data_IF_154076362453
#
_entry.id   IF_154076362453
#
_cell.length_a   1.000
_cell.length_b   1.000
_cell.length_c   1.000
_cell.angle_alpha   90.00
_cell.angle_beta   90.00
_cell.angle_gamma   90.00
#
_symmetry.space_group_name_H-M   'P 1'
#
loop_
_entity.id
_entity.type
_entity.pdbx_description
1 polymer ?
#
# COMPACT_ATOMS: atom_id res chain seq x y z
N UNK A 1 9.26 -4.18 -5.48
CA UNK A 1 9.32 -3.61 -4.40
C UNK A 1 7.93 -4.86 -3.65
N UNK A 2 6.59 -4.83 -4.50
CA UNK A 2 5.88 -6.14 -4.12
C UNK A 2 5.99 -7.25 -3.97
N UNK A 3 6.62 -7.92 -4.95
CA UNK A 3 7.01 -8.96 -5.33
C UNK A 3 8.41 -9.55 -3.97
N UNK A 4 9.82 -8.41 -3.45
CA UNK A 4 10.08 -8.85 -2.23
C UNK A 4 9.59 -8.94 -1.34
N UNK A 5 8.69 -7.95 -0.39
CA UNK A 5 7.95 -7.63 0.04
C UNK A 5 7.03 -8.54 0.26
N UNK A 6 6.26 -9.23 -0.23
CA UNK A 6 5.57 -10.44 -0.56
C UNK A 6 5.78 -11.95 -0.20
N UNK A 7 6.76 -11.92 -1.23
CA UNK A 7 7.74 -13.40 -1.23
C UNK A 7 8.76 -13.60 -0.06
N UNK A 8 10.15 -12.66 -0.23
CA UNK A 8 11.06 -12.81 0.39
C UNK A 8 10.72 -12.28 2.06
N UNK A 9 10.44 -11.30 2.33
CA UNK A 9 10.35 -10.93 4.10
C UNK A 9 8.90 -11.54 4.49
N UNK A 10 7.82 -11.82 3.76
CA UNK A 10 6.57 -12.86 4.77
C UNK A 10 7.45 -14.35 4.88
N UNK A 11 7.59 -14.68 3.58
CA UNK A 11 8.60 -15.98 3.68
C UNK A 11 9.52 -16.02 4.87
N UNK A 12 10.44 -15.15 5.16
CA UNK A 12 11.44 -15.27 5.95
C UNK A 12 10.50 -15.09 7.24
N UNK A 13 9.66 -13.97 7.51
CA UNK A 13 8.64 -14.40 8.97
C UNK A 13 8.01 -15.39 9.54
N UNK A 14 7.34 -16.10 8.00
CA UNK A 14 7.00 -17.53 7.95
C UNK A 14 7.95 -18.45 8.47
N UNK A 15 9.13 -18.77 8.10
CA UNK A 15 10.22 -19.44 8.63
C UNK A 15 10.83 -19.51 9.81
N UNK A 16 10.69 -18.60 10.43
CA UNK A 16 11.50 -18.16 11.75
C UNK A 16 10.15 -18.62 12.14
N UNK A 17 8.81 -18.04 12.47
CA UNK A 17 7.55 -18.92 12.93
C UNK A 17 7.93 -20.32 13.14
N UNK A 18 7.97 -21.31 11.97
CA UNK A 18 7.49 -22.81 11.99
C UNK A 18 8.97 -23.31 12.14
N UNK A 19 9.94 -22.77 12.19
CA UNK A 19 11.42 -22.98 12.72
C UNK A 19 11.57 -23.25 14.34
N UNK A 20 10.59 -22.25 14.51
CA UNK A 20 10.85 -21.76 16.21
C UNK A 20 10.15 -23.19 16.94
N UNK A 21 10.57 -23.84 18.13
CA UNK A 21 10.11 -24.88 19.00
C UNK A 21 9.57 -24.15 19.95
N UNK A 22 8.30 -23.53 19.48
CA UNK A 22 7.17 -22.68 20.49
C UNK A 22 6.52 -23.71 21.38
N UNK A 23 5.92 -24.66 21.19
CA UNK A 23 5.79 -25.32 22.02
C UNK A 23 3.59 -25.32 21.68
N UNK A 24 3.18 -25.05 22.80
CA UNK A 24 1.81 -24.77 22.81
C UNK A 24 1.63 -23.28 22.49
N UNK A 25 1.11 -22.46 21.02
CA UNK A 25 0.78 -21.40 20.54
C UNK A 25 -0.45 -20.71 20.68
N UNK A 26 -1.17 -21.75 21.24
CA UNK A 26 -2.76 -21.69 21.67
C UNK A 26 -3.04 -20.21 22.30
N UNK A 27 -3.32 -19.36 21.59
CA UNK A 27 -4.47 -17.45 22.19
C UNK A 27 -2.68 -16.62 21.97
N UNK A 28 -1.16 -16.83 21.34
CA UNK A 28 -0.82 -15.88 20.75
C UNK A 28 -0.71 -15.79 19.83
N UNK A 29 -1.15 -14.49 19.39
CA UNK A 29 -1.18 -13.88 18.07
C UNK A 29 -0.55 -12.59 17.45
N UNK A 30 -0.51 -12.62 16.02
CA UNK A 30 0.22 -11.59 15.25
C UNK A 30 1.63 -11.15 15.76
N UNK A 31 1.97 -10.20 16.13
CA UNK A 31 3.43 -9.84 16.39
C UNK A 31 3.90 -10.38 17.39
N UNK A 32 3.22 -10.81 18.28
CA UNK A 32 3.87 -11.52 19.85
C UNK A 32 4.40 -12.61 19.59
N UNK A 33 3.41 -13.85 18.45
CA UNK A 33 4.22 -14.84 17.75
C UNK A 33 5.49 -14.69 17.33
N UNK A 34 5.69 -13.91 16.66
CA UNK A 34 7.14 -13.26 15.62
C UNK A 34 8.09 -12.82 16.89
N UNK A 35 7.44 -12.48 17.94
CA UNK A 35 8.59 -11.81 19.10
C UNK A 35 9.12 -13.07 19.72
N UNK A 36 8.31 -13.44 20.33
CA UNK A 36 8.61 -15.30 20.79
C UNK A 36 9.52 -16.29 19.53
N UNK A 37 9.36 -16.25 18.95
CA UNK A 37 9.79 -17.15 17.63
C UNK A 37 10.86 -16.72 17.61
N UNK A 38 11.34 -15.33 16.88
CA UNK A 38 12.73 -14.46 17.84
C UNK A 38 13.06 -14.78 18.60
N UNK A 39 13.07 -14.28 19.67
CA UNK A 39 13.88 -14.86 20.98
C UNK A 39 14.01 -16.15 21.01
N UNK A 40 13.45 -17.32 20.90
CA UNK A 40 13.76 -18.65 20.57
C UNK A 40 15.00 -18.79 19.61
N UNK A 41 15.85 -18.28 19.48
CA UNK A 41 16.47 -18.61 18.16
C UNK A 41 17.75 -17.57 18.42
N UNK A 42 17.17 -16.05 19.14
CA UNK A 42 18.64 -15.13 18.91
C UNK A 42 18.72 -15.01 20.82
N UNK A 43 17.96 -15.96 21.49
CA UNK A 43 17.53 -15.13 22.85
C UNK A 43 16.98 -13.63 23.63
N UNK A 44 16.71 -13.02 24.33
CA UNK A 44 15.91 -12.32 24.76
C UNK A 44 15.77 -11.12 24.14
N UNK A 45 17.31 -10.94 23.40
CA UNK A 45 17.54 -9.42 22.58
C UNK A 45 16.48 -9.28 21.63
N UNK A 46 16.00 -10.71 20.90
CA UNK A 46 15.26 -10.84 19.72
C UNK A 46 13.59 -10.13 20.18
N UNK A 47 12.99 -9.90 20.89
CA UNK A 47 11.87 -9.69 21.75
C UNK A 47 11.82 -8.20 21.66
N UNK A 48 13.39 -7.05 22.01
CA UNK A 48 13.66 -6.24 22.44
C UNK A 48 13.18 -5.62 20.66
N UNK A 49 14.25 -6.39 20.15
CA UNK A 49 14.71 -5.76 18.55
C UNK A 49 13.26 -5.92 18.02
N UNK A 50 12.82 -6.66 17.99
CA UNK A 50 11.60 -6.64 17.10
C UNK A 50 10.56 -5.79 17.94
N UNK A 51 10.55 -5.43 18.98
CA UNK A 51 9.45 -3.89 19.41
C UNK A 51 10.08 -2.43 19.19
N UNK A 52 11.14 -2.52 18.83
CA UNK A 52 11.90 -1.54 18.24
C UNK A 52 10.99 -1.14 16.47
N UNK A 53 11.69 -2.56 16.19
CA UNK A 53 11.55 -2.33 14.90
C UNK A 53 10.09 -1.98 14.58
N UNK A 54 8.95 -2.59 15.29
CA UNK A 54 7.73 -2.54 15.01
C UNK A 54 7.56 -0.65 15.33
N UNK A 55 7.70 -0.20 16.27
CA UNK A 55 7.92 1.33 16.62
C UNK A 55 8.33 1.69 15.24
N UNK A 56 9.02 1.80 14.55
CA UNK A 56 9.29 2.78 13.03
C UNK A 56 8.83 2.06 12.04
N UNK A 57 8.45 1.41 11.85
CA UNK A 57 7.28 0.33 10.97
C UNK A 57 6.37 1.02 11.05
N UNK A 58 5.67 0.96 12.17
CA UNK A 58 3.82 1.59 12.63
C UNK A 58 4.30 2.91 12.26
N UNK A 59 4.89 3.68 12.72
CA UNK A 59 5.21 5.26 12.83
C UNK A 59 5.13 5.64 10.90
N UNK A 60 6.23 4.95 10.25
CA UNK A 60 6.47 5.43 8.77
C UNK A 60 5.15 4.60 8.31
N UNK A 61 4.41 3.72 8.44
CA UNK A 61 3.26 3.08 7.98
C UNK A 61 2.04 4.44 8.19
N UNK A 62 1.79 4.57 9.48
CA UNK A 62 1.13 6.06 9.59
C UNK A 62 1.13 6.85 8.81
N UNK A 63 2.60 7.35 8.60
CA UNK A 63 2.67 8.81 8.06
C UNK A 63 2.49 8.41 6.46
N UNK A 64 3.15 7.64 6.08
CA UNK A 64 2.74 7.04 4.69
C UNK A 64 1.45 6.87 3.96
N UNK A 65 0.67 6.16 5.27
CA UNK A 65 -1.03 6.44 4.91
C UNK A 65 -1.75 7.78 4.96
N UNK A 66 -1.19 8.42 5.59
CA UNK A 66 -1.45 9.90 5.73
C UNK A 66 -1.47 10.76 4.76
N UNK A 67 -0.12 10.61 4.06
CA UNK A 67 -0.13 11.24 2.80
C UNK A 67 -0.59 11.03 1.25
N UNK A 68 -0.62 9.68 2.09
CA UNK A 68 -1.64 9.23 0.47
C UNK A 68 -2.94 9.62 0.68
N UNK A 69 -4.01 9.56 1.75
CA UNK A 69 -4.87 9.95 2.43
C UNK A 69 -5.11 11.59 1.77
N UNK A 70 -3.81 11.97 2.33
CA UNK A 70 -4.00 13.51 2.02
C UNK A 70 -4.55 13.91 0.99
N UNK A 71 -3.15 13.57 0.15
CA UNK A 71 -2.91 13.59 -1.48
C UNK A 71 -4.66 13.56 -1.88
N UNK A 72 -5.23 12.15 -1.80
CA UNK A 72 -6.47 11.72 -2.61
C UNK A 72 -7.59 12.77 -2.06
N UNK A 73 -7.47 13.32 -0.98
CA UNK A 73 -9.03 14.27 -0.48
C UNK A 73 -8.44 15.49 -1.70
N UNK A 74 -6.86 15.91 -1.41
CA UNK A 74 -6.43 16.95 -1.87
C UNK A 74 -6.50 17.50 -3.73
N UNK A 75 -6.72 16.05 -4.02
CA UNK A 75 -7.52 15.77 -5.42
C UNK A 75 -9.15 15.50 -6.21
N UNK A 76 -9.66 15.56 -4.93
CA UNK A 76 -11.16 14.99 -5.20
C UNK A 76 -11.50 16.96 -4.58
N UNK A 77 -10.81 17.35 -3.89
CA UNK A 77 -11.38 19.10 -3.62
C UNK A 77 -10.59 19.75 -3.20
N UNK A 78 -10.17 20.43 -4.54
CA UNK A 78 -8.68 20.97 -4.48
C UNK A 78 -8.42 22.23 -3.66
N UNK A 79 -9.69 23.16 -2.99
CA UNK A 79 -9.51 24.28 -2.44
C UNK A 79 -9.99 24.07 -1.15
N UNK A 80 -10.36 23.05 -0.19
CA UNK A 80 -11.11 22.87 0.95
C UNK A 80 -9.99 22.59 2.01
N UNK A 81 -9.20 23.52 2.56
CA UNK A 81 -8.69 23.55 3.84
C UNK A 81 -9.55 23.10 4.90
N UNK A 82 -10.95 22.91 5.01
CA UNK A 82 -11.42 22.60 6.27
C UNK A 82 -11.89 20.96 5.92
N UNK A 83 -11.87 20.87 4.58
CA UNK A 83 -11.55 18.88 4.69
C UNK A 83 -10.53 18.06 5.34
N UNK A 84 -9.42 19.31 4.94
CA UNK A 84 -7.83 18.94 5.30
C UNK A 84 -7.97 18.90 6.24
N UNK A 85 -8.72 20.11 7.22
CA UNK A 85 -8.54 19.95 8.60
C UNK A 85 -9.41 18.98 9.30
N UNK A 86 -10.52 18.54 8.92
CA UNK A 86 -11.11 17.87 9.57
C UNK A 86 -11.04 16.23 9.21
N UNK A 87 -9.99 16.07 7.81
CA UNK A 87 -9.11 14.85 8.15
C UNK A 87 -8.36 14.47 8.79
N UNK A 88 -7.48 15.34 9.37
CA UNK A 88 -6.43 15.45 10.95
C UNK A 88 -6.84 14.97 11.49
N UNK A 89 -8.02 15.69 12.59
CA UNK A 89 -8.42 15.47 13.43
C UNK A 89 -8.90 14.01 13.34
N UNK A 90 -9.71 13.51 11.78
CA UNK A 90 -10.09 12.17 12.12
C UNK A 90 -8.88 11.57 12.61
N UNK A 91 -8.07 11.43 11.78
CA UNK A 91 -6.78 10.29 11.83
C UNK A 91 -6.40 10.63 12.85
N UNK A 92 -6.42 11.31 13.94
CA UNK A 92 -6.02 11.52 15.51
C UNK A 92 -6.48 10.90 15.76
N UNK A 93 -7.99 11.26 16.37
CA UNK A 93 -9.19 9.77 16.59
C UNK A 93 -8.93 8.72 16.88
N UNK A 94 -8.82 8.60 15.44
CA UNK A 94 -8.47 6.85 14.97
C UNK A 94 -7.21 6.29 15.89
N UNK A 95 -5.93 6.76 15.90
CA UNK A 95 -4.73 6.68 16.11
C UNK A 95 -4.82 6.41 17.78
N UNK A 96 -5.78 7.29 18.42
CA UNK A 96 -6.00 7.16 20.14
C UNK A 96 -6.81 6.02 20.06
N UNK A 97 -7.85 6.27 19.42
CA UNK A 97 -8.95 4.75 19.16
C UNK A 97 -8.25 3.58 19.34
N UNK A 98 -6.95 3.42 18.56
CA UNK A 98 -6.43 2.46 17.91
C UNK A 98 -5.39 1.69 19.07
N UNK A 99 -5.26 2.68 19.92
CA UNK A 99 -4.32 3.02 20.96
C UNK A 99 -4.94 2.52 22.25
N UNK A 100 -6.26 2.23 22.36
CA UNK A 100 -6.70 1.66 23.66
C UNK A 100 -8.15 0.97 23.50
N UNK A 101 -8.39 0.40 21.91
CA UNK A 101 -9.02 -0.87 21.54
C UNK A 101 -8.32 -1.99 21.76
N UNK A 102 -9.13 -2.84 22.19
CA UNK A 102 -8.49 -4.30 22.05
C UNK A 102 -8.01 -4.67 20.81
N UNK A 103 -6.92 -5.59 20.71
CA UNK A 103 -6.04 -5.79 19.59
C UNK A 103 -6.91 -6.64 18.78
N UNK A 104 -7.77 -7.80 19.24
CA UNK A 104 -8.67 -8.64 18.11
C UNK A 104 -9.77 -7.31 17.21
N UNK A 105 -10.08 -6.66 17.62
CA UNK A 105 -10.87 -5.53 17.53
C UNK A 105 -10.36 -4.85 16.43
N UNK A 106 -9.27 -4.30 16.70
CA UNK A 106 -8.11 -3.51 15.82
C UNK A 106 -8.18 -4.53 14.65
N UNK A 107 -7.48 -6.06 14.26
CA UNK A 107 -7.23 -6.47 13.87
C UNK A 107 -8.67 -6.86 12.48
N UNK A 108 -9.35 -6.96 12.93
CA UNK A 108 -10.62 -7.38 12.30
C UNK A 108 -11.29 -6.43 11.35
N UNK A 109 -11.17 -5.20 12.01
CA UNK A 109 -11.33 -3.86 11.75
C UNK A 109 -10.38 -2.98 9.87
N UNK A 110 -9.45 -3.43 10.57
CA UNK A 110 -7.80 -3.88 9.52
C UNK A 110 -8.34 -4.47 8.16
N UNK A 111 -8.71 -5.85 8.71
CA UNK A 111 -8.79 -6.98 7.89
C UNK A 111 -10.01 -6.80 6.90
N UNK A 112 -11.03 -5.89 7.40
CA UNK A 112 -12.36 -5.40 6.73
C UNK A 112 -12.20 -4.60 5.63
N UNK A 113 -11.51 -3.59 6.43
CA UNK A 113 -11.45 -2.29 5.77
C UNK A 113 -10.00 -2.66 4.64
N UNK A 114 -9.20 -3.47 4.71
CA UNK A 114 -8.12 -3.61 3.45
C UNK A 114 -8.93 -4.51 2.63
N UNK A 115 -9.52 -5.49 3.08
CA UNK A 115 -10.67 -6.37 1.48
C UNK A 115 -11.46 -5.71 0.96
N UNK A 116 -12.09 -4.39 1.39
CA UNK A 116 -12.82 -3.52 1.02
C UNK A 116 -12.26 -2.67 0.31
N UNK A 117 -10.83 -2.42 0.56
CA UNK A 117 -10.23 -1.48 -0.56
C UNK A 117 -9.55 -2.37 -1.31
N UNK A 118 -9.84 -3.51 -1.02
CA UNK A 118 -8.90 -4.48 -2.55
C UNK A 118 -9.87 -4.74 -3.53
N UNK A 119 -11.17 -4.55 -2.91
CA UNK A 119 -12.14 -5.07 -3.83
C UNK A 119 -12.54 -3.65 -4.68
N UNK A 120 -12.67 -2.30 -4.34
CA UNK A 120 -12.65 -1.31 -5.03
C UNK A 120 -11.70 -0.87 -5.88
N UNK A 121 -10.20 -1.75 -5.60
CA UNK A 121 -8.93 -1.33 -6.40
C UNK A 121 -9.46 -2.28 -8.01
N UNK A 122 -9.65 -3.78 -7.22
CA UNK A 122 -9.83 -4.68 -8.25
C UNK A 122 -10.74 -4.26 -9.40
N UNK A 123 -12.00 -3.37 -9.08
CA UNK A 123 -12.98 -3.10 -9.62
C UNK A 123 -12.38 -1.56 -10.78
N UNK A 124 -11.86 -1.01 -10.04
CA UNK A 124 -11.04 0.14 -11.19
C UNK A 124 -9.69 -0.78 -11.88
N UNK A 125 -8.90 -1.73 -11.54
CA UNK A 125 -8.14 -2.09 -12.55
C UNK A 125 -8.77 -2.82 -13.51
N UNK A 126 -10.44 -3.33 -13.24
CA UNK A 126 -10.72 -4.24 -14.26
C UNK A 126 -11.25 -2.72 -15.80
N UNK A 127 -11.87 -2.00 -15.07
CA UNK A 127 -12.41 -1.17 -15.51
C UNK A 127 -11.14 -0.16 -16.82
N UNK A 128 -10.04 0.09 -15.80
CA UNK A 128 -8.85 0.92 -16.77
C UNK A 128 -8.02 -0.25 -17.73
N UNK A 129 -8.38 -1.74 -17.24
CA UNK A 129 -7.46 -2.94 -17.98
C UNK A 129 -7.31 -2.98 -19.80
N UNK A 130 -8.40 -1.89 -20.11
CA UNK A 130 -8.60 -1.96 -21.49
C UNK A 130 -7.64 -0.95 -22.21
N UNK A 131 -7.23 0.07 -21.43
CA UNK A 131 -6.72 1.25 -22.00
C UNK A 131 -5.33 0.77 -21.35
N UNK A 132 -5.09 0.25 -20.17
CA UNK A 132 -3.19 -0.37 -20.04
C UNK A 132 -2.80 -1.62 -21.28
N UNK A 133 -3.97 -2.21 -21.68
CA UNK A 133 -3.51 -3.15 -22.68
C UNK A 133 -2.91 -2.05 -23.77
N UNK A 134 -4.10 -1.15 -24.31
CA UNK A 134 -3.66 -0.65 -25.99
C UNK A 134 -2.23 -0.08 -25.93
N UNK A 135 -2.08 0.95 -24.41
CA UNK A 135 -0.59 1.35 -24.49
C UNK A 135 0.41 0.32 -24.38
N UNK A 136 0.18 -0.21 -23.54
CA UNK A 136 0.85 -1.79 -23.83
C UNK A 136 1.79 -2.63 -24.94
N UNK A 137 0.19 -2.16 -25.89
CA UNK A 137 0.76 -3.02 -27.39
C UNK A 137 1.44 -1.69 -28.11
N UNK A 138 0.96 -0.60 -27.93
CA UNK A 138 1.62 0.43 -28.06
C UNK A 138 3.30 0.35 -28.31
N UNK A 139 3.41 0.49 -26.89
CA UNK A 139 4.74 0.40 -26.06
C UNK A 139 5.70 -0.81 -26.79
N UNK A 140 5.55 -2.00 -26.65
CA UNK A 140 6.15 -3.03 -27.47
C UNK A 140 6.33 -3.01 -29.22
N UNK A 141 5.27 -2.15 -30.06
CA UNK A 141 5.21 -2.09 -31.23
C UNK A 141 6.24 -1.46 -31.37
N UNK A 142 6.26 -0.11 -30.29
CA UNK A 142 7.34 0.95 -30.42
C UNK A 142 8.94 0.17 -30.52
N UNK A 143 9.17 -0.55 -29.74
CA UNK A 143 10.63 -1.03 -29.55
C UNK A 143 11.02 -2.29 -30.23
N UNK A 144 9.91 -2.92 -30.65
CA UNK A 144 10.29 -3.91 -31.65
C UNK A 144 10.59 -2.97 -33.13
N UNK A 145 10.13 -1.85 -33.28
CA UNK A 145 10.48 -0.96 -34.54
C UNK A 145 11.88 -0.41 -34.38
N UNK A 146 12.41 -0.46 -33.10
CA UNK A 146 13.89 -0.18 -32.62
C UNK A 146 13.69 1.54 -31.81
N UNK A 147 12.76 1.76 -31.89
CA UNK A 147 12.48 3.38 -31.62
C UNK A 147 12.10 3.21 -29.78
N UNK A 148 12.43 4.53 -29.35
CA UNK A 148 12.25 4.83 -27.70
C UNK A 148 11.02 5.02 -27.33
N UNK A 149 10.22 3.97 -27.14
CA UNK A 149 8.69 4.10 -26.93
C UNK A 149 8.19 5.43 -26.60
N UNK A 150 7.72 6.19 -26.96
CA UNK A 150 7.08 7.38 -26.63
C UNK A 150 5.61 7.30 -26.85
N UNK A 151 4.83 7.95 -25.64
CA UNK A 151 3.54 8.01 -25.46
C UNK A 151 3.11 9.58 -26.01
N UNK A 152 1.87 9.44 -26.93
CA UNK A 152 1.37 10.58 -27.23
C UNK A 152 -0.46 10.90 -27.51
N UNK A 153 -0.77 11.03 -26.58
CA UNK A 153 -2.44 11.18 -26.26
C UNK A 153 -3.16 11.19 -27.42
N UNK A 154 -2.69 12.09 -28.14
CA UNK A 154 -3.74 12.37 -29.37
C UNK A 154 -3.82 11.42 -30.30
N UNK A 155 -2.64 10.01 -30.39
CA UNK A 155 -2.97 9.14 -31.31
C UNK A 155 -4.08 7.82 -30.87
N UNK A 156 -4.86 8.06 -29.74
CA UNK A 156 -5.73 7.69 -28.58
C UNK A 156 -6.71 8.24 -28.43
N UNK A 157 -7.55 8.87 -29.32
CA UNK A 157 -9.10 9.42 -28.74
C UNK A 157 -9.97 9.12 -27.51
N UNK A 158 -10.09 7.74 -27.50
CA UNK A 158 -10.57 7.12 -26.04
C UNK A 158 -9.56 7.67 -25.31
N UNK A 159 -8.45 7.59 -25.01
CA UNK A 159 -7.89 8.21 -24.08
C UNK A 159 -7.67 9.31 -23.95
N UNK A 160 -7.38 9.97 -24.49
CA UNK A 160 -7.18 11.65 -24.90
C UNK A 160 -8.65 12.11 -24.19
N UNK A 161 -9.70 12.17 -24.54
CA UNK A 161 -10.85 12.08 -23.87
C UNK A 161 -11.01 12.47 -22.46
N UNK A 162 -9.81 10.93 -21.63
CA UNK A 162 -10.16 11.21 -20.40
C UNK A 162 -8.70 11.68 -19.50
N UNK A 163 -7.85 11.97 -19.58
CA UNK A 163 -6.93 12.38 -19.37
C UNK A 163 -6.51 13.75 -19.36
N UNK A 164 -5.56 14.54 -18.66
CA UNK A 164 -4.72 15.90 -18.97
C UNK A 164 -4.17 16.06 -20.58
N UNK A 165 -4.95 16.14 -21.91
CA UNK A 165 -3.83 15.97 -22.83
C UNK A 165 -3.17 17.27 -23.10
N UNK A 166 -2.95 17.74 -22.18
CA UNK A 166 -2.05 19.61 -22.31
C UNK A 166 -0.91 18.83 -21.81
N UNK A 167 -0.54 17.68 -21.23
CA UNK A 167 0.82 16.99 -20.56
C UNK A 167 0.86 15.82 -21.46
N UNK A 168 -0.31 15.49 -22.01
CA UNK A 168 0.29 14.14 -22.44
C UNK A 168 0.54 14.27 -24.24
N UNK A 169 -0.29 15.22 -24.70
CA UNK A 169 0.03 15.56 -25.89
C UNK A 169 1.14 16.27 -26.72
N UNK A 170 1.93 15.64 -27.80
CA UNK A 170 3.30 15.94 -28.01
C UNK A 170 3.17 17.38 -28.48
N UNK A 171 1.92 18.04 -29.02
CA UNK A 171 1.88 19.43 -29.16
C UNK A 171 1.99 20.39 -28.28
N UNK A 172 1.71 19.81 -26.94
CA UNK A 172 2.06 20.90 -25.85
C UNK A 172 3.25 20.88 -25.36
N UNK A 173 4.49 20.19 -25.57
CA UNK A 173 5.82 19.40 -25.01
C UNK A 173 6.37 20.24 -25.81
N UNK A 174 6.72 21.74 -25.39
CA UNK A 174 7.87 22.66 -25.74
C UNK A 174 8.85 22.69 -25.26
#
# INVERSE_FOLDING_TARGET
VVFIDTIVICTATASIILLSDLGDTSGIGGIELTQHALSSHVGDWGSTFVAIAILFFAFTSIVANYSYAETSILFLNRDSKVMVWIFRVAVLGMVMFGAVAKSDLIWNMADASMGLMALVNIIAILMLSKFVIIVAKDYNKQLDAGKTPTFDSAEYPEIDSKINSEIWNAKFKK
#
